data_IF_307379245426
#
_entry.id   IF_307379245426
#
_cell.length_a   1.000
_cell.length_b   1.000
_cell.length_c   1.000
_cell.angle_alpha   90.00
_cell.angle_beta   90.00
_cell.angle_gamma   90.00
#
_symmetry.space_group_name_H-M   'P 1'
#
loop_
_entity.id
_entity.type
_entity.pdbx_description
1 polymer ?
#
# COMPACT_ATOMS: atom_id res chain seq x y z
N UNK A 1 -29.72 -28.88 4.01
CA UNK A 1 -28.36 -27.90 4.77
C UNK A 1 -29.25 -26.24 4.73
N UNK A 2 -29.15 -26.22 6.07
CA UNK A 2 -30.12 -24.59 6.46
C UNK A 2 -28.94 -23.66 5.57
N UNK A 3 -29.55 -22.77 4.73
CA UNK A 3 -29.12 -21.66 3.77
C UNK A 3 -28.75 -20.97 5.13
N UNK A 4 -27.93 -20.27 5.42
CA UNK A 4 -27.16 -19.85 6.22
C UNK A 4 -27.35 -18.13 5.53
N UNK A 5 -28.90 -17.53 5.80
CA UNK A 5 -28.79 -16.01 5.35
C UNK A 5 -28.61 -15.16 6.53
N UNK A 6 -28.63 -13.64 6.26
CA UNK A 6 -27.91 -12.61 6.68
C UNK A 6 -28.50 -11.74 6.39
N UNK A 7 -29.29 -10.63 7.59
CA UNK A 7 -29.74 -9.76 7.14
C UNK A 7 -29.49 -8.51 7.70
N UNK A 8 -28.91 -7.31 6.76
CA UNK A 8 -28.67 -6.18 6.89
C UNK A 8 -29.21 -5.08 6.92
N UNK A 9 -29.20 -3.89 7.71
CA UNK A 9 -29.92 -2.45 7.42
C UNK A 9 -29.29 -1.72 6.29
N UNK A 10 -30.20 -0.81 5.46
CA UNK A 10 -29.77 0.25 4.03
C UNK A 10 -28.60 0.59 4.85
N UNK A 11 -28.68 1.15 6.00
CA UNK A 11 -27.58 2.04 6.12
C UNK A 11 -26.00 1.56 6.16
N UNK A 12 -26.21 0.07 6.83
CA UNK A 12 -25.16 -0.74 7.07
C UNK A 12 -24.78 -1.43 5.83
N UNK A 13 -25.26 -1.79 5.30
CA UNK A 13 -24.87 -1.55 4.01
C UNK A 13 -24.53 -0.88 2.76
N UNK A 14 -24.63 0.12 2.80
CA UNK A 14 -24.67 1.31 2.22
C UNK A 14 -22.92 1.95 2.48
N UNK A 15 -22.74 1.66 3.91
CA UNK A 15 -21.22 1.95 4.41
C UNK A 15 -20.47 0.89 3.81
N UNK A 16 -20.96 -0.36 3.98
CA UNK A 16 -20.29 -1.51 3.21
C UNK A 16 -19.71 -1.24 1.78
N UNK A 17 -20.57 -1.22 1.64
CA UNK A 17 -20.25 -0.15 -0.65
C UNK A 17 -18.81 0.39 -0.67
N UNK A 18 -19.16 1.56 0.15
CA UNK A 18 -18.59 2.77 0.00
C UNK A 18 -17.12 2.43 0.41
N UNK A 19 -17.10 1.60 1.65
CA UNK A 19 -15.33 1.54 1.94
C UNK A 19 -15.02 0.33 0.96
N UNK A 20 -15.65 -0.60 0.18
CA UNK A 20 -15.47 -1.39 -0.96
C UNK A 20 -15.13 -0.37 -2.57
N UNK A 21 -15.59 0.54 -2.35
CA UNK A 21 -15.57 1.60 -3.62
C UNK A 21 -15.83 1.22 -4.74
N UNK A 22 -17.57 0.68 -4.10
CA UNK A 22 -18.36 0.04 -5.45
C UNK A 22 -19.82 0.73 -5.23
N UNK A 23 -20.73 0.65 -5.64
CA UNK A 23 -21.84 1.24 -5.98
C UNK A 23 -22.91 0.61 -4.80
N UNK A 24 -23.80 0.34 -4.13
CA UNK A 24 -25.29 -0.28 -3.46
C UNK A 24 -25.97 -1.14 -4.43
N UNK A 25 -26.04 -0.92 -5.41
CA UNK A 25 -27.28 -1.15 -6.30
C UNK A 25 -26.37 -2.57 -7.09
N UNK A 26 -24.64 -1.96 -7.49
CA UNK A 26 -23.77 -3.14 -8.35
C UNK A 26 -23.76 -4.09 -7.49
N UNK A 27 -23.44 -3.78 -5.73
CA UNK A 27 -22.99 -4.53 -5.07
C UNK A 27 -24.35 -5.12 -4.75
N UNK A 28 -25.29 -4.74 -4.69
CA UNK A 28 -27.09 -5.75 -3.98
C UNK A 28 -27.15 -6.93 -5.60
N UNK A 29 -27.16 -6.41 -6.76
CA UNK A 29 -27.12 -7.21 -7.47
C UNK A 29 -26.21 -8.73 -7.94
N UNK A 30 -24.61 -8.30 -7.02
CA UNK A 30 -23.72 -8.94 -7.35
C UNK A 30 -23.89 -9.72 -6.15
N UNK A 31 -24.15 -9.67 -4.86
CA UNK A 31 -24.96 -10.39 -3.99
C UNK A 31 -25.92 -10.93 -3.90
N UNK A 32 -26.98 -11.02 -4.90
CA UNK A 32 -27.87 -11.75 -5.31
C UNK A 32 -28.76 -11.44 -4.20
N UNK A 33 -29.16 -10.09 -3.55
CA UNK A 33 -29.45 -9.55 -2.10
C UNK A 33 -31.31 -9.53 -2.50
N UNK A 34 -32.07 -10.19 -1.54
CA UNK A 34 -33.11 -9.92 -1.27
C UNK A 34 -33.92 -8.72 -0.73
N UNK A 35 -34.26 -7.55 -1.14
CA UNK A 35 -35.22 -6.55 -0.18
C UNK A 35 -36.09 -6.98 0.36
N UNK A 36 -36.22 -6.76 1.91
CA UNK A 36 -37.49 -7.35 2.90
C UNK A 36 -37.81 -5.92 3.27
N UNK A 37 -39.51 -5.72 3.31
CA UNK A 37 -40.27 -4.56 3.92
C UNK A 37 -40.10 -5.27 5.61
N UNK A 38 -39.49 -4.14 6.27
CA UNK A 38 -39.64 -4.74 7.48
C UNK A 38 -39.91 -3.33 8.37
N UNK A 39 -41.35 -3.23 8.63
CA UNK A 39 -41.95 -2.03 9.29
C UNK A 39 -42.14 -0.51 7.88
N UNK A 40 -41.84 0.37 8.43
CA UNK A 40 -41.20 1.76 7.52
C UNK A 40 -40.03 1.33 6.80
N UNK A 41 -39.24 0.45 7.21
CA UNK A 41 -37.74 0.87 6.30
C UNK A 41 -37.69 -0.78 5.66
N UNK A 42 -36.40 -1.03 5.17
CA UNK A 42 -35.92 -2.17 4.37
C UNK A 42 -34.92 -3.17 4.92
N UNK A 43 -34.29 -4.08 4.59
CA UNK A 43 -33.40 -5.41 5.15
C UNK A 43 -32.94 -5.17 3.78
N UNK A 44 -31.84 -5.72 3.44
CA UNK A 44 -31.04 -6.83 2.88
C UNK A 44 -30.93 -8.01 3.66
N UNK A 45 -31.29 -8.92 2.55
CA UNK A 45 -31.03 -10.22 3.20
C UNK A 45 -30.08 -11.14 2.26
N UNK A 46 -29.02 -11.37 2.42
CA UNK A 46 -27.98 -12.12 1.74
C UNK A 46 -27.38 -13.41 2.06
N UNK A 47 -27.50 -14.47 1.11
CA UNK A 47 -27.51 -15.66 0.83
C UNK A 47 -25.62 -15.77 1.53
N UNK A 48 -25.00 -16.43 2.45
CA UNK A 48 -23.65 -16.56 2.46
C UNK A 48 -22.92 -17.02 1.90
N UNK A 49 -23.32 -17.88 0.69
CA UNK A 49 -22.60 -18.81 -0.50
C UNK A 49 -22.30 -17.55 -1.51
N UNK A 50 -23.30 -16.48 -2.18
CA UNK A 50 -23.23 -15.49 -2.62
C UNK A 50 -22.32 -14.77 -2.34
N UNK A 51 -22.66 -14.44 -0.83
CA UNK A 51 -21.34 -13.66 0.03
C UNK A 51 -19.67 -13.89 -0.27
N UNK A 52 -20.18 -15.41 -0.06
CA UNK A 52 -18.82 -15.76 -0.18
C UNK A 52 -18.09 -15.99 -1.42
N UNK A 53 -18.54 -16.00 -2.72
CA UNK A 53 -18.25 -16.25 -4.03
C UNK A 53 -17.80 -14.55 -4.17
N UNK A 54 -18.19 -13.78 -3.87
CA UNK A 54 -18.55 -12.41 -4.06
C UNK A 54 -16.76 -11.46 -3.73
N UNK A 55 -16.74 -11.96 -2.10
CA UNK A 55 -15.40 -11.65 -1.44
C UNK A 55 -14.38 -12.93 -2.02
N UNK A 56 -14.39 -13.84 -2.80
CA UNK A 56 -13.65 -14.80 -3.57
C UNK A 56 -13.43 -14.36 -4.52
N UNK A 57 -14.00 -13.70 -5.53
CA UNK A 57 -14.38 -13.32 -6.60
C UNK A 57 -13.24 -11.92 -6.82
N UNK A 58 -13.61 -11.01 -5.33
CA UNK A 58 -13.15 -9.92 -5.34
C UNK A 58 -11.54 -10.17 -5.16
N UNK A 59 -10.94 -10.68 -4.13
CA UNK A 59 -9.83 -11.24 -3.93
C UNK A 59 -8.35 -11.78 -5.40
N UNK A 60 -9.80 -12.13 -6.22
CA UNK A 60 -8.95 -13.23 -7.18
C UNK A 60 -8.60 -11.80 -8.19
N UNK A 61 -9.48 -11.26 -8.50
CA UNK A 61 -9.99 -10.11 -9.30
C UNK A 61 -8.59 -8.95 -8.70
N UNK A 62 -8.72 -8.73 -7.24
CA UNK A 62 -7.48 -7.41 -6.87
C UNK A 62 -6.27 -8.55 -6.91
N UNK A 63 -6.29 -10.02 -6.78
CA UNK A 63 -4.63 -10.18 -7.65
C UNK A 63 -4.55 -10.43 -8.91
N UNK A 64 -5.45 -10.89 -9.96
CA UNK A 64 -5.29 -10.47 -11.11
C UNK A 64 -5.39 -8.83 -12.04
N UNK A 65 -5.98 -7.46 -10.97
CA UNK A 65 -5.54 -6.52 -11.75
C UNK A 65 -4.19 -5.82 -11.21
N UNK A 66 -3.64 -6.46 -10.51
CA UNK A 66 -2.09 -6.59 -10.62
C UNK A 66 -1.08 -7.01 -11.28
N UNK A 67 -1.86 -7.67 -12.40
CA UNK A 67 -1.02 -7.92 -13.58
C UNK A 67 -1.09 -7.04 -14.61
N UNK A 68 -0.97 -5.75 -14.46
CA UNK A 68 -0.08 -4.97 -15.18
C UNK A 68 1.20 -5.39 -15.72
N UNK A 69 1.80 -6.05 -16.94
CA UNK A 69 2.62 -6.41 -17.31
C UNK A 69 3.96 -5.36 -15.93
N UNK A 70 4.50 -6.16 -15.57
CA UNK A 70 6.40 -5.21 -15.14
C UNK A 70 6.89 -3.92 -15.38
N UNK A 71 6.33 -2.62 -15.26
CA UNK A 71 6.75 -1.70 -15.57
C UNK A 71 8.70 -2.18 -15.18
N UNK A 72 9.14 -1.96 -16.49
CA UNK A 72 10.36 -2.30 -16.69
C UNK A 72 11.16 -0.96 -15.66
N UNK A 73 11.10 -1.12 -13.92
CA UNK A 73 11.67 -0.33 -13.73
C UNK A 73 13.03 -0.13 -13.26
N UNK A 74 13.87 0.88 -14.18
CA UNK A 74 15.13 1.04 -13.53
C UNK A 74 15.64 1.47 -11.92
N UNK A 75 16.73 1.30 -12.07
CA UNK A 75 17.62 2.01 -10.88
C UNK A 75 17.17 3.62 -10.73
N UNK A 76 17.24 4.20 -12.11
CA UNK A 76 17.08 5.48 -11.78
C UNK A 76 15.77 6.26 -11.93
N UNK A 77 14.76 5.13 -11.71
CA UNK A 77 13.53 5.42 -11.88
C UNK A 77 12.94 5.38 -10.05
N UNK A 78 13.42 3.79 -9.45
CA UNK A 78 13.55 3.43 -8.13
C UNK A 78 14.24 4.62 -7.24
N UNK A 79 14.95 4.99 -7.92
CA UNK A 79 16.21 6.16 -6.66
C UNK A 79 14.85 8.16 -6.94
N UNK A 80 14.48 7.92 -8.53
CA UNK A 80 13.66 9.35 -8.24
C UNK A 80 12.50 9.06 -7.17
N UNK A 81 11.37 7.83 -7.43
CA UNK A 81 10.57 7.36 -6.26
C UNK A 81 11.23 7.33 -4.97
N UNK A 82 11.97 7.02 -4.63
CA UNK A 82 12.67 6.86 -3.42
C UNK A 82 12.99 8.55 -2.80
N UNK A 83 13.43 9.54 -3.86
CA UNK A 83 13.95 10.81 -3.55
C UNK A 83 12.74 11.57 -2.72
N UNK A 84 11.72 11.33 -3.76
CA UNK A 84 10.63 12.18 -3.87
C UNK A 84 9.87 11.42 -2.25
N UNK A 85 9.93 10.01 -1.76
CA UNK A 85 9.14 9.84 -0.89
C UNK A 85 10.01 10.23 0.11
N UNK A 86 11.25 9.99 0.26
CA UNK A 86 11.90 10.49 1.70
C UNK A 86 12.03 11.87 1.70
N UNK A 87 11.88 12.91 0.81
CA UNK A 87 11.62 14.27 0.73
C UNK A 87 10.51 14.46 1.28
N UNK A 88 9.15 13.95 1.09
CA UNK A 88 7.91 14.37 1.11
C UNK A 88 7.94 13.51 3.20
N UNK A 89 8.09 12.50 3.56
CA UNK A 89 8.22 11.96 4.71
C UNK A 89 8.85 11.99 5.36
N UNK A 90 10.18 12.98 5.44
CA UNK A 90 10.97 13.44 6.30
C UNK A 90 10.33 14.31 7.53
N UNK A 91 10.72 13.92 8.43
CA UNK A 91 10.36 15.29 9.94
C UNK A 91 11.35 16.04 10.00
N UNK A 92 11.46 16.61 10.93
CA UNK A 92 11.94 18.37 11.38
C UNK A 92 13.88 17.65 10.99
N UNK A 93 14.03 16.30 11.59
CA UNK A 93 15.44 15.70 11.80
C UNK A 93 16.01 15.26 10.12
N UNK A 94 15.22 15.60 9.14
CA UNK A 94 15.30 14.88 7.57
C UNK A 94 15.70 13.43 7.49
N UNK A 95 15.05 12.66 8.56
CA UNK A 95 14.66 11.00 8.46
C UNK A 95 13.10 10.85 8.51
N UNK A 96 13.03 9.67 7.64
CA UNK A 96 11.81 9.60 7.49
C UNK A 96 11.67 8.38 7.61
N UNK A 97 10.10 7.44 8.16
CA UNK A 97 10.27 5.90 8.26
C UNK A 97 10.24 5.26 7.04
N UNK A 98 11.00 4.42 7.25
CA UNK A 98 11.61 3.14 6.04
C UNK A 98 10.28 2.38 5.67
N UNK A 99 9.98 1.96 6.52
CA UNK A 99 8.20 1.25 6.31
C UNK A 99 7.02 2.15 5.57
N UNK A 100 7.38 3.62 5.66
CA UNK A 100 6.24 4.57 4.94
C UNK A 100 6.57 5.02 3.42
N UNK A 101 7.68 4.98 4.06
CA UNK A 101 9.12 5.21 2.30
C UNK A 101 8.67 4.28 1.47
N UNK A 102 9.01 3.04 1.56
CA UNK A 102 8.90 1.93 1.04
C UNK A 102 7.71 1.37 0.30
N UNK A 103 6.31 1.50 0.93
CA UNK A 103 5.13 1.33 0.91
C UNK A 103 4.23 2.47 -0.23
N UNK A 104 5.07 3.83 -0.06
CA UNK A 104 5.00 4.89 -1.04
C UNK A 104 5.54 4.47 -2.37
N UNK A 105 6.68 4.63 -2.53
CA UNK A 105 7.75 3.61 -3.23
C UNK A 105 7.21 2.35 -4.56
N UNK A 106 6.88 1.52 -3.47
CA UNK A 106 6.08 0.16 -4.06
C UNK A 106 4.88 0.84 -5.00
N UNK A 107 3.82 1.23 -4.15
CA UNK A 107 2.69 2.31 -4.71
C UNK A 107 3.15 2.71 -5.55
N UNK A 108 3.87 4.14 -5.96
CA UNK A 108 4.56 4.84 -6.85
C UNK A 108 4.90 3.64 -8.03
N UNK A 109 5.70 2.78 -8.00
CA UNK A 109 5.96 1.99 -8.91
C UNK A 109 5.76 0.37 -9.27
N UNK A 110 4.75 0.07 -8.58
CA UNK A 110 3.84 -1.19 -8.74
C UNK A 110 4.67 -1.69 -8.50
N UNK A 111 5.65 -2.10 -7.14
CA UNK A 111 6.49 -3.24 -7.58
C UNK A 111 5.82 -3.78 -6.00
N UNK A 112 6.33 -5.00 -5.58
CA UNK A 112 6.55 -5.85 -4.43
C UNK A 112 7.38 -5.23 -3.38
N UNK A 113 7.21 -5.65 -1.85
CA UNK A 113 7.90 -5.83 -1.00
C UNK A 113 9.00 -5.96 -1.19
N UNK A 114 9.26 -7.12 -1.28
CA UNK A 114 10.71 -8.23 -1.75
C UNK A 114 11.58 -7.05 -2.80
N UNK A 115 11.24 -6.83 -3.82
CA UNK A 115 11.16 -6.35 -5.05
C UNK A 115 12.12 -5.04 -4.26
N UNK A 116 11.29 -3.99 -3.38
CA UNK A 116 11.60 -2.96 -3.15
C UNK A 116 13.41 -2.95 -1.80
N UNK A 117 13.63 -4.04 -1.31
CA UNK A 117 14.54 -4.80 -0.52
C UNK A 117 15.69 -4.84 -1.64
N UNK A 118 15.54 -5.28 -2.39
CA UNK A 118 16.36 -5.80 -3.72
C UNK A 118 16.80 -4.28 -4.12
N UNK A 119 16.30 -3.61 -5.06
CA UNK A 119 16.25 -2.15 -5.31
C UNK A 119 17.19 -1.47 -4.69
N UNK A 120 16.84 -1.30 -3.34
CA UNK A 120 17.38 -0.24 -2.23
C UNK A 120 18.97 -1.04 -2.36
N UNK A 121 18.93 -2.53 -2.28
CA UNK A 121 20.51 -2.69 -2.05
C UNK A 121 21.55 -2.79 -2.76
N UNK A 122 21.01 -2.80 -4.09
CA UNK A 122 21.47 -2.41 -5.16
C UNK A 122 21.94 -0.78 -5.47
N UNK A 123 20.83 0.07 -5.45
CA UNK A 123 21.15 1.28 -5.22
C UNK A 123 22.26 1.87 -3.87
N UNK A 124 21.92 1.21 -3.03
CA UNK A 124 23.07 1.49 -1.86
C UNK A 124 24.80 1.24 -2.11
N UNK A 125 24.64 0.17 -3.08
CA UNK A 125 25.89 -0.53 -3.45
C UNK A 125 26.26 0.70 -4.35
N UNK A 126 25.38 1.10 -5.43
CA UNK A 126 25.88 1.62 -6.94
C UNK A 126 26.60 3.69 -6.09
N UNK A 127 25.09 3.98 -5.83
CA UNK A 127 25.26 5.20 -5.10
C UNK A 127 25.76 5.53 -3.29
N UNK A 128 27.04 4.73 -2.82
CA UNK A 128 27.55 4.46 -1.53
C UNK A 128 27.75 5.89 -1.02
N UNK A 129 27.00 6.44 -0.01
CA UNK A 129 26.97 7.31 0.98
C UNK A 129 25.71 8.81 0.71
N UNK A 130 24.99 8.39 -0.61
CA UNK A 130 23.76 9.07 -0.81
C UNK A 130 22.95 8.95 0.36
N UNK A 131 22.74 8.12 1.05
CA UNK A 131 21.65 7.75 1.89
C UNK A 131 22.35 7.38 2.92
N UNK A 132 21.71 7.69 4.21
CA UNK A 132 21.84 6.60 5.50
C UNK A 132 20.55 5.95 6.04
N UNK A 133 21.06 5.00 6.50
CA UNK A 133 19.81 3.88 7.20
C UNK A 133 20.16 4.16 8.97
N UNK A 134 19.04 4.45 9.61
CA UNK A 134 19.02 3.83 11.02
C UNK A 134 18.41 2.60 11.44
N UNK A 135 19.11 1.75 12.56
CA UNK A 135 18.18 0.47 13.14
C UNK A 135 18.06 0.86 14.10
N UNK A 136 16.73 1.15 14.12
CA UNK A 136 15.77 2.32 15.51
C UNK A 136 14.17 2.34 14.65
N UNK A 137 13.26 2.39 15.51
CA UNK A 137 11.96 2.61 15.29
C UNK A 137 11.01 1.19 15.59
N UNK A 138 9.90 1.19 15.85
CA UNK A 138 8.74 -0.03 16.04
C UNK A 138 8.71 -1.05 14.97
N UNK A 139 8.87 -0.59 13.62
CA UNK A 139 8.54 -0.79 12.54
C UNK A 139 9.81 -0.68 11.60
N UNK A 140 10.37 -1.74 11.20
CA UNK A 140 11.83 -2.05 10.31
C UNK A 140 11.40 -3.12 9.06
N UNK A 141 12.23 -2.79 8.38
CA UNK A 141 12.04 -2.97 7.02
C UNK A 141 13.87 -3.89 6.73
N UNK A 142 13.54 -5.17 6.64
CA UNK A 142 14.70 -6.11 6.15
C UNK A 142 15.74 -5.50 4.99
N UNK A 143 16.83 -5.23 5.10
CA UNK A 143 17.59 -4.78 4.05
C UNK A 143 18.89 -5.89 3.52
N UNK A 144 19.04 -6.87 2.97
CA UNK A 144 20.32 -7.82 3.24
C UNK A 144 20.23 -8.14 4.25
N UNK A 145 21.03 -8.73 5.23
CA UNK A 145 21.53 -9.21 6.95
C UNK A 145 20.67 -8.11 7.99
N UNK A 146 20.60 -6.63 7.55
CA UNK A 146 20.34 -6.00 8.44
C UNK A 146 18.82 -5.31 8.58
N UNK A 147 18.15 -4.92 9.96
CA UNK A 147 16.60 -4.47 9.73
C UNK A 147 16.75 -2.73 10.11
N UNK A 148 16.70 -1.88 9.34
CA UNK A 148 16.56 -0.75 9.60
C UNK A 148 14.90 0.14 9.60
N UNK A 149 15.15 1.06 9.86
CA UNK A 149 13.26 1.68 10.13
C UNK A 149 13.48 2.80 10.00
N UNK A 150 14.26 3.58 10.10
CA UNK A 150 14.76 5.34 8.95
C UNK A 150 15.66 5.05 7.96
N UNK A 151 15.72 5.92 7.13
CA UNK A 151 16.14 6.50 5.92
C UNK A 151 16.36 7.92 5.77
N UNK A 152 17.64 8.39 5.63
CA UNK A 152 17.80 9.81 5.11
C UNK A 152 18.85 9.91 4.39
N UNK A 153 18.32 11.02 2.65
CA UNK A 153 19.07 11.88 1.69
C UNK A 153 20.48 12.12 2.64
N UNK A 154 21.47 12.37 1.88
CA UNK A 154 22.27 12.72 2.03
C UNK A 154 22.53 14.01 0.97
N UNK A 155 22.26 14.97 1.16
CA UNK A 155 22.57 16.29 0.44
C UNK A 155 23.87 16.48 0.07
N UNK A 156 24.98 16.39 -0.83
CA UNK A 156 26.56 17.16 -0.77
C UNK A 156 26.24 18.62 -0.83
N UNK A 157 26.29 18.99 0.16
CA UNK A 157 26.70 20.33 0.19
C UNK A 157 28.10 20.32 -0.30
N UNK A 158 28.31 21.78 -0.98
CA UNK A 158 29.75 21.67 -1.09
C UNK A 158 30.30 21.98 0.01
N UNK A 159 31.30 21.20 0.29
CA UNK A 159 32.22 21.33 1.45
C UNK A 159 32.71 22.82 1.32
N UNK A 160 32.66 24.09 2.25
CA UNK A 160 33.39 25.16 1.71
C UNK A 160 34.80 24.61 2.44
N UNK A 161 35.81 25.10 1.22
CA UNK A 161 37.18 25.10 0.78
C UNK A 161 37.69 26.40 1.84
N UNK A 162 38.02 25.55 2.97
CA UNK A 162 38.68 26.60 4.31
C UNK A 162 40.17 27.05 3.87
N UNK A 163 40.13 28.14 3.71
CA UNK A 163 41.25 29.05 3.08
C UNK A 163 41.93 29.00 4.48
N UNK A 164 43.71 28.71 4.71
CA UNK A 164 44.24 29.40 5.85
C UNK A 164 44.73 29.99 5.24
N UNK A 165 44.33 31.63 5.86
CA UNK A 165 45.75 32.57 5.58
C UNK A 165 46.56 32.72 6.41
#
# INVERSE_FOLDING_TARGET
MDEVRFSLRKSDFDRFAERLGVNAEELLSALKAEVVKVGPGFRYVIDMENFFYFVVSRIVTAAQKREEPPRQVTLEMFEEALNKAVDRLAGASGYAKLVEVRNAVAQELAIREEDFARWLSELLQVRRGAYVLLEGGDLKVQIGAKKYGFIKRVEKRAVAEVTYY
#
